data_IF_771189120668
#
_entry.id   IF_771189120668
#
_cell.length_a   1.000
_cell.length_b   1.000
_cell.length_c   1.000
_cell.angle_alpha   90.00
_cell.angle_beta   90.00
_cell.angle_gamma   90.00
#
_symmetry.space_group_name_H-M   'P 1'
#
loop_
_entity.id
_entity.type
_entity.pdbx_description
1 polymer ?
#
# COMPACT_ATOMS: atom_id res chain seq x y z
N UNK A 1 -1.11 26.59 -6.44
CA UNK A 1 -0.78 24.98 -7.20
C UNK A 1 -2.37 25.36 -8.36
N UNK A 2 -2.18 24.98 -9.58
CA UNK A 2 -2.74 24.80 -10.44
C UNK A 2 -3.22 23.43 -10.93
N UNK A 3 -4.20 22.71 -11.14
CA UNK A 3 -4.68 21.39 -11.68
C UNK A 3 -5.73 21.99 -12.50
N UNK A 4 -5.05 21.26 -13.67
CA UNK A 4 -6.41 21.05 -14.85
C UNK A 4 -6.88 20.03 -15.11
N UNK A 5 -8.43 19.64 -15.27
CA UNK A 5 -8.92 18.51 -15.62
C UNK A 5 -9.79 19.14 -16.92
N UNK A 6 -10.39 17.99 -17.16
CA UNK A 6 -11.69 17.96 -18.29
C UNK A 6 -12.64 19.01 -18.11
N UNK A 7 -13.11 19.13 -16.82
CA UNK A 7 -14.22 19.59 -15.95
C UNK A 7 -14.21 20.97 -15.34
N UNK A 8 -12.95 21.55 -16.03
CA UNK A 8 -12.03 22.99 -14.94
C UNK A 8 -11.00 22.61 -14.88
N UNK A 9 -10.66 24.06 -14.47
CA UNK A 9 -9.21 24.69 -13.25
C UNK A 9 -9.26 24.92 -12.40
N UNK A 10 -8.89 23.96 -11.62
CA UNK A 10 -8.83 24.31 -9.65
C UNK A 10 -7.43 24.94 -9.56
N UNK A 11 -7.67 26.10 -9.00
CA UNK A 11 -6.32 26.79 -8.13
C UNK A 11 -6.41 26.82 -6.97
N UNK A 12 -5.20 27.01 -6.32
CA UNK A 12 -5.21 27.08 -4.64
C UNK A 12 -3.59 26.84 -4.42
N UNK A 13 -3.37 27.26 -3.22
CA UNK A 13 -2.39 27.00 -2.32
C UNK A 13 -1.78 25.63 -2.16
N UNK A 14 -2.40 24.82 -1.92
CA UNK A 14 -2.09 23.23 -2.15
C UNK A 14 -3.98 22.41 -2.40
N UNK A 15 -3.16 21.23 -2.12
CA UNK A 15 -4.42 20.43 -2.70
C UNK A 15 -5.56 20.31 -0.98
N UNK A 16 -5.34 20.48 -0.17
CA UNK A 16 -5.89 20.67 0.62
C UNK A 16 -7.06 22.00 0.37
N UNK A 17 -6.35 23.15 0.18
CA UNK A 17 -7.25 24.29 0.27
C UNK A 17 -8.27 24.08 -1.68
N UNK A 18 -7.42 23.51 -2.35
CA UNK A 18 -8.49 23.47 -3.73
C UNK A 18 -9.14 22.16 -3.37
N UNK A 19 -9.32 20.99 -2.47
CA UNK A 19 -10.60 20.45 -2.48
C UNK A 19 -11.35 21.07 -0.96
N UNK A 20 -10.84 22.33 -0.49
CA UNK A 20 -12.45 22.58 0.72
C UNK A 20 -12.84 23.98 -0.47
N UNK A 21 -12.25 24.94 -1.21
CA UNK A 21 -12.84 25.50 -2.05
C UNK A 21 -13.75 25.05 -2.96
N UNK A 22 -13.69 23.88 -3.98
CA UNK A 22 -14.63 23.48 -4.27
C UNK A 22 -15.43 22.13 -4.06
N UNK A 23 -15.44 22.02 -2.74
CA UNK A 23 -16.21 21.35 -1.93
C UNK A 23 -16.06 19.60 -1.80
N UNK A 24 -14.92 19.14 -2.42
CA UNK A 24 -14.65 18.14 -2.13
C UNK A 24 -13.89 17.90 -0.51
N UNK A 25 -13.89 16.45 0.19
CA UNK A 25 -13.64 15.80 1.07
C UNK A 25 -12.35 15.10 0.99
N UNK A 26 -11.38 14.25 -0.21
CA UNK A 26 -10.79 14.23 -0.90
C UNK A 26 -10.95 13.73 -2.25
N UNK A 27 -9.37 13.22 -2.41
CA UNK A 27 -9.51 13.00 -4.33
C UNK A 27 -9.70 11.62 -4.65
N UNK A 28 -10.46 11.19 -3.68
CA UNK A 28 -10.97 9.82 -3.69
C UNK A 28 -12.34 10.02 -4.72
N UNK A 29 -11.65 8.94 -5.90
CA UNK A 29 -12.78 8.73 -7.04
C UNK A 29 -12.25 9.62 -7.91
N UNK A 30 -11.76 10.62 -7.84
CA UNK A 30 -11.73 12.01 -8.52
C UNK A 30 -11.21 11.52 -10.06
N UNK A 31 -11.69 12.40 -10.88
CA UNK A 31 -11.71 11.94 -12.27
C UNK A 31 -10.02 13.36 -12.83
N UNK A 32 -8.83 12.69 -12.56
CA UNK A 32 -7.79 13.68 -12.73
C UNK A 32 -7.22 13.09 -14.13
N UNK A 33 -8.38 12.74 -14.68
CA UNK A 33 -7.85 12.44 -16.29
C UNK A 33 -7.16 13.72 -16.85
N UNK A 34 -6.26 14.03 -18.20
CA UNK A 34 -5.40 14.91 -18.51
C UNK A 34 -5.02 16.08 -17.58
N UNK A 35 -4.88 16.25 -16.37
CA UNK A 35 -4.35 17.06 -15.34
C UNK A 35 -3.32 17.27 -15.47
N UNK A 36 -3.27 18.56 -14.99
CA UNK A 36 -1.14 18.89 -14.90
C UNK A 36 -1.12 19.24 -13.56
N UNK A 37 -0.37 17.87 -13.43
CA UNK A 37 0.24 17.77 -11.69
C UNK A 37 1.14 18.22 -11.32
N UNK A 38 1.64 19.31 -12.56
CA UNK A 38 3.13 19.96 -12.18
C UNK A 38 3.43 20.59 -11.34
N UNK A 39 4.23 20.12 -9.68
CA UNK A 39 5.06 21.23 -8.79
C UNK A 39 3.27 20.21 -8.01
N UNK A 40 2.51 19.14 -8.46
CA UNK A 40 1.55 19.34 -7.16
C UNK A 40 2.11 17.91 -5.85
N UNK A 41 1.64 18.10 -4.85
CA UNK A 41 2.12 17.63 -3.57
C UNK A 41 1.18 16.70 -3.42
N UNK A 42 1.84 15.63 -3.49
CA UNK A 42 0.33 14.30 -3.55
C UNK A 42 0.53 13.33 -1.96
N UNK A 43 1.18 14.16 -0.85
CA UNK A 43 1.80 13.17 0.16
C UNK A 43 0.79 13.19 0.85
N UNK A 44 0.14 12.52 1.66
CA UNK A 44 -1.19 12.17 2.59
C UNK A 44 -2.70 12.38 1.82
N UNK A 45 -2.80 12.45 0.17
CA UNK A 45 -3.61 13.12 -0.30
C UNK A 45 -4.19 11.50 -0.47
N UNK A 46 -5.88 11.01 -0.30
CA UNK A 46 -6.28 9.92 -0.27
C UNK A 46 -7.14 10.04 -2.06
N UNK A 47 -6.12 9.53 -2.86
CA UNK A 47 -5.98 9.07 -4.62
C UNK A 47 -6.87 7.95 -4.77
N UNK A 48 -7.71 7.32 -3.69
CA UNK A 48 -7.75 6.05 -4.03
C UNK A 48 -9.28 6.05 -4.94
N UNK A 49 -9.25 4.82 -5.92
CA UNK A 49 -9.97 4.91 -7.04
C UNK A 49 -9.82 6.21 -7.69
N UNK A 50 -8.96 7.27 -7.71
CA UNK A 50 -8.95 8.50 -8.75
C UNK A 50 -8.57 7.77 -9.87
N UNK A 51 -8.86 8.64 -11.41
CA UNK A 51 -8.59 8.68 -12.22
C UNK A 51 -7.31 9.21 -12.56
N UNK A 52 -6.29 8.95 -13.07
CA UNK A 52 -5.45 9.99 -13.37
C UNK A 52 -4.57 9.37 -14.62
N UNK A 53 -5.61 9.04 -15.83
CA UNK A 53 -5.10 8.56 -16.90
C UNK A 53 -4.56 9.99 -17.56
N UNK A 54 -3.47 9.66 -18.21
CA UNK A 54 -3.06 10.19 -19.31
C UNK A 54 -2.42 12.13 -18.63
N UNK A 55 -2.41 11.77 -17.13
CA UNK A 55 -2.18 12.98 -16.30
C UNK A 55 -0.51 13.23 -16.52
N UNK A 56 -0.53 14.45 -16.86
CA UNK A 56 0.44 15.21 -16.95
C UNK A 56 1.99 15.15 -15.77
N UNK A 57 3.01 15.36 -15.69
CA UNK A 57 3.80 14.98 -14.91
C UNK A 57 3.62 14.08 -13.88
N UNK A 58 3.06 13.30 -13.42
CA UNK A 58 2.03 12.30 -12.86
C UNK A 58 3.38 11.14 -12.35
N UNK A 59 4.02 10.50 -13.17
CA UNK A 59 5.71 10.40 -12.93
C UNK A 59 6.32 10.62 -11.70
N UNK A 60 6.76 12.12 -11.52
CA UNK A 60 7.55 12.83 -10.70
C UNK A 60 6.60 13.40 -9.58
N UNK A 61 5.06 13.11 -9.49
CA UNK A 61 4.31 13.18 -8.23
C UNK A 61 4.44 11.79 -7.93
N UNK A 62 4.44 10.84 -8.24
CA UNK A 62 4.64 9.56 -8.06
C UNK A 62 5.48 9.33 -7.08
N UNK A 63 6.88 9.77 -8.00
CA UNK A 63 8.30 9.27 -7.51
C UNK A 63 8.11 9.98 -5.99
N UNK A 64 7.54 11.34 -5.66
CA UNK A 64 7.71 11.83 -4.48
C UNK A 64 7.10 11.10 -3.32
N UNK A 65 6.01 10.37 -3.74
CA UNK A 65 5.27 9.93 -2.54
C UNK A 65 6.16 8.20 -2.81
N UNK A 66 6.24 7.71 -3.71
CA UNK A 66 7.02 6.41 -3.46
C UNK A 66 7.49 6.28 -2.63
N UNK A 67 7.11 5.01 -1.73
CA UNK A 67 8.05 4.81 -0.44
C UNK A 67 9.06 3.35 -0.93
N UNK A 68 8.76 2.76 -1.62
CA UNK A 68 9.52 1.65 -1.82
C UNK A 68 10.24 1.95 -2.91
N UNK A 69 11.52 1.82 -2.73
CA UNK A 69 12.86 1.32 -3.33
C UNK A 69 12.31 0.23 -4.97
N UNK A 70 12.96 0.87 -5.76
CA UNK A 70 12.51 0.93 -7.24
C UNK A 70 13.71 -0.56 -7.46
N UNK A 71 14.52 -0.99 -6.79
CA UNK A 71 15.63 -2.02 -6.68
C UNK A 71 15.89 -2.99 -5.50
N UNK A 72 16.06 -3.63 -5.65
CA UNK A 72 16.55 -5.03 -4.56
C UNK A 72 15.59 -5.45 -4.10
N UNK A 73 15.76 -6.32 -3.33
CA UNK A 73 14.75 -7.07 -1.96
C UNK A 73 14.87 -6.11 -0.91
N UNK A 74 13.13 -6.19 -0.58
CA UNK A 74 12.86 -5.33 0.65
C UNK A 74 12.59 -6.35 1.54
N UNK A 75 12.18 -5.56 2.88
CA UNK A 75 11.78 -6.32 4.09
C UNK A 75 10.82 -5.64 4.22
N UNK A 76 9.57 -6.55 4.47
CA UNK A 76 8.20 -5.88 4.76
C UNK A 76 7.84 -6.62 6.03
N UNK A 77 6.35 -6.03 6.67
CA UNK A 77 5.94 -6.84 7.59
C UNK A 77 4.51 -6.48 7.74
N UNK A 78 4.09 -7.68 7.95
CA UNK A 78 2.25 -7.49 8.16
C UNK A 78 2.20 -8.27 9.80
N UNK A 79 0.74 -7.64 10.33
CA UNK A 79 0.21 -8.21 11.13
C UNK A 79 -1.04 -9.52 10.04
N UNK A 80 -0.95 -10.85 11.10
CA UNK A 80 -1.52 -11.65 10.50
C UNK A 80 -2.26 -12.30 12.08
N UNK A 81 -3.00 -13.40 12.22
CA UNK A 81 -3.38 -13.96 12.96
C UNK A 81 -3.34 -15.54 13.21
N UNK A 82 -3.50 -16.19 14.54
CA UNK A 82 -3.56 -17.73 14.66
C UNK A 82 -4.75 -17.66 14.50
N UNK A 83 -4.96 -19.39 14.17
CA UNK A 83 -6.60 -19.73 13.60
C UNK A 83 -7.39 -20.33 15.04
N UNK A 84 -5.97 -20.86 16.22
CA UNK A 84 -6.73 -21.77 17.00
C UNK A 84 -6.63 -21.14 18.31
N UNK A 85 -6.79 -19.84 18.73
CA UNK A 85 -7.32 -19.36 19.72
C UNK A 85 -8.57 -18.05 19.75
N UNK A 86 -9.05 -18.29 20.46
CA UNK A 86 -10.65 -17.24 21.31
C UNK A 86 -10.35 -16.45 22.09
N UNK A 87 -9.70 -14.84 22.00
CA UNK A 87 -9.47 -14.38 20.36
C UNK A 87 -8.54 -15.09 20.13
N UNK A 88 -8.49 -14.50 18.34
CA UNK A 88 -7.16 -14.88 17.57
C UNK A 88 -5.85 -14.16 18.75
N UNK A 89 -4.57 -14.63 18.19
CA UNK A 89 -3.88 -13.82 18.34
C UNK A 89 -2.71 -13.08 17.54
N UNK A 90 -2.50 -12.15 17.64
CA UNK A 90 -1.95 -11.04 16.31
C UNK A 90 -0.67 -12.08 16.01
N UNK A 91 -0.32 -11.63 15.09
CA UNK A 91 1.15 -12.41 14.21
C UNK A 91 2.04 -11.35 13.75
N UNK A 92 2.83 -11.21 13.72
CA UNK A 92 3.97 -10.18 13.11
C UNK A 92 4.68 -10.82 11.60
N UNK A 93 4.33 -11.03 11.06
CA UNK A 93 4.90 -12.08 9.55
C UNK A 93 6.34 -11.01 9.28
N UNK A 94 7.33 -11.35 9.03
CA UNK A 94 8.40 -10.80 8.71
C UNK A 94 8.72 -11.35 7.21
N UNK A 95 8.55 -10.41 6.05
CA UNK A 95 8.77 -10.42 4.65
C UNK A 95 9.96 -10.37 3.84
N UNK A 96 10.22 -11.26 3.00
CA UNK A 96 11.32 -10.87 1.98
C UNK A 96 10.20 -10.11 0.94
N UNK A 97 10.33 -9.35 0.46
CA UNK A 97 9.79 -8.82 -1.16
C UNK A 97 11.24 -9.03 -1.94
N UNK A 98 11.13 -9.84 -3.17
CA UNK A 98 12.08 -9.88 -3.65
C UNK A 98 12.43 -8.83 -5.03
N UNK A 99 13.22 -8.84 -5.52
CA UNK A 99 13.81 -7.72 -6.89
C UNK A 99 12.76 -7.70 -7.89
N UNK A 100 12.49 -8.72 -8.02
CA UNK A 100 11.68 -8.60 -9.33
C UNK A 100 10.03 -9.25 -8.75
N UNK A 101 9.49 -9.19 -7.81
CA UNK A 101 8.12 -8.82 -7.38
C UNK A 101 7.69 -7.13 -7.98
N UNK A 102 6.56 -7.60 -8.73
CA UNK A 102 5.92 -6.23 -8.75
C UNK A 102 5.13 -5.90 -7.03
N UNK A 103 5.50 -4.74 -7.36
CA UNK A 103 5.23 -3.39 -6.04
C UNK A 103 4.63 -2.45 -6.27
N UNK A 104 3.59 -2.23 -5.47
CA UNK A 104 2.60 -0.74 -4.86
C UNK A 104 2.50 -0.10 -3.85
N UNK A 105 2.50 1.03 -3.69
CA UNK A 105 1.91 1.52 -2.70
C UNK A 105 1.52 3.29 -3.39
N UNK A 106 0.01 3.62 -2.54
CA UNK A 106 -0.50 4.99 -3.02
C UNK A 106 0.02 5.94 -2.57
N UNK A 107 -0.25 6.53 -1.92
CA UNK A 107 -0.09 7.84 -0.86
C UNK A 107 0.58 7.95 0.33
N UNK A 108 0.02 6.59 1.12
CA UNK A 108 -0.26 5.73 2.20
C UNK A 108 0.94 5.03 2.54
N UNK A 109 1.29 4.28 3.65
CA UNK A 109 2.34 3.66 4.29
C UNK A 109 1.73 2.14 3.99
N UNK A 110 0.80 1.80 3.31
CA UNK A 110 0.38 0.60 3.05
C UNK A 110 0.91 -0.16 1.57
N UNK A 111 1.72 -0.87 1.25
CA UNK A 111 1.93 -1.23 0.20
C UNK A 111 1.43 -2.68 -0.07
N UNK A 112 2.27 -2.91 -1.34
CA UNK A 112 1.16 -4.44 -2.11
C UNK A 112 2.44 -4.97 -2.52
N UNK A 113 2.20 -6.47 -2.72
CA UNK A 113 3.49 -6.82 -3.39
C UNK A 113 2.87 -8.37 -4.04
N UNK A 114 3.37 -8.94 -5.16
CA UNK A 114 2.57 -9.77 -6.15
C UNK A 114 3.15 -10.97 -5.72
N UNK A 115 4.77 -10.72 -4.60
CA UNK A 115 5.33 -12.38 -3.97
C UNK A 115 6.38 -11.81 -3.01
N UNK A 116 5.85 -12.55 -1.95
CA UNK A 116 6.67 -12.69 -0.82
C UNK A 116 7.58 -13.91 -0.29
N UNK A 117 8.38 -13.93 0.11
CA UNK A 117 8.99 -14.88 1.07
C UNK A 117 8.50 -14.61 2.42
N UNK A 118 8.23 -15.61 3.27
CA UNK A 118 7.84 -15.96 4.38
C UNK A 118 9.67 -15.55 5.60
N UNK A 119 10.12 -14.71 6.16
CA UNK A 119 11.06 -14.98 6.69
C UNK A 119 11.18 -15.53 8.26
N UNK A 120 10.14 -15.08 8.80
CA UNK A 120 9.82 -15.41 10.10
C UNK A 120 8.07 -14.83 10.55
N UNK A 121 8.13 -15.56 11.78
CA UNK A 121 6.49 -15.17 12.19
C UNK A 121 6.74 -15.05 13.71
N UNK A 122 6.32 -13.44 14.33
CA UNK A 122 6.88 -13.41 15.73
C UNK A 122 5.75 -12.79 16.43
N UNK A 123 5.46 -12.86 17.88
CA UNK A 123 4.43 -11.95 18.58
C UNK A 123 5.29 -10.83 18.74
N UNK A 124 4.38 -9.70 19.13
CA UNK A 124 4.27 -8.40 19.27
C UNK A 124 5.73 -7.94 20.20
N UNK A 125 6.03 -8.58 20.80
CA UNK A 125 7.63 -8.39 21.65
C UNK A 125 8.50 -8.83 20.75
N UNK A 126 8.57 -9.67 19.38
CA UNK A 126 9.62 -9.38 18.27
C UNK A 126 10.05 -10.72 18.60
N UNK A 127 9.57 -12.36 19.76
CA UNK A 127 10.26 -13.33 19.87
C UNK A 127 9.83 -14.14 18.29
N UNK A 128 10.67 -14.96 17.30
CA UNK A 128 9.83 -15.74 16.97
C UNK A 128 9.21 -16.90 17.37
N UNK A 129 8.01 -16.95 16.85
CA UNK A 129 7.06 -18.46 16.77
C UNK A 129 7.23 -19.50 16.46
N UNK A 130 7.07 -20.61 17.56
CA UNK A 130 7.80 -22.15 16.77
C UNK A 130 7.33 -22.05 15.09
N UNK A 131 8.63 -23.53 14.51
CA UNK A 131 8.59 -23.23 13.03
C UNK A 131 7.03 -24.12 12.42
N UNK A 132 6.47 -24.71 12.79
CA UNK A 132 5.39 -25.14 12.85
C UNK A 132 3.87 -24.26 12.92
N UNK A 133 4.07 -22.96 13.37
CA UNK A 133 3.10 -22.22 13.24
C UNK A 133 2.64 -21.51 11.75
N UNK A 134 1.46 -21.68 11.65
CA UNK A 134 0.92 -20.99 10.78
C UNK A 134 0.09 -19.48 11.03
N UNK A 135 -0.02 -18.92 10.06
CA UNK A 135 -0.73 -17.66 10.65
C UNK A 135 -1.35 -17.29 9.30
N UNK A 136 -2.63 -16.75 9.46
CA UNK A 136 -4.00 -16.81 8.53
C UNK A 136 -4.02 -15.12 8.36
N UNK A 137 -4.26 -14.41 7.30
CA UNK A 137 -4.77 -13.44 6.73
C UNK A 137 -5.56 -12.59 8.09
N UNK A 138 -6.26 -11.56 8.49
CA UNK A 138 -7.20 -11.32 8.94
C UNK A 138 -8.25 -10.81 8.09
N UNK A 139 -8.56 -11.07 6.58
CA UNK A 139 -8.94 -10.34 5.10
C UNK A 139 -9.76 -11.78 4.87
N UNK A 140 -8.83 -12.72 4.34
CA UNK A 140 -8.66 -13.59 3.72
C UNK A 140 -8.36 -14.94 4.52
N UNK A 141 -8.84 -15.95 5.20
CA UNK A 141 -8.40 -17.14 6.28
C UNK A 141 -7.83 -18.47 5.17
N UNK A 142 -8.59 -17.85 3.38
CA UNK A 142 -7.52 -18.90 3.33
C UNK A 142 -6.13 -18.95 2.92
N UNK A 143 -6.11 -17.50 3.03
CA UNK A 143 -4.33 -16.96 2.55
C UNK A 143 -3.72 -16.82 4.10
N UNK A 144 -2.42 -18.17 3.98
CA UNK A 144 -1.76 -18.46 4.73
C UNK A 144 -0.23 -17.53 4.96
N UNK A 145 0.17 -17.78 6.08
CA UNK A 145 2.03 -17.48 6.15
C UNK A 145 2.60 -18.73 6.60
N UNK A 146 3.19 -18.92 6.50
CA UNK A 146 4.30 -20.29 7.20
C UNK A 146 5.80 -19.76 7.00
N UNK A 147 6.81 -19.90 8.07
CA UNK A 147 7.79 -19.48 7.83
C UNK A 147 9.32 -20.65 6.99
N UNK A 148 9.43 -19.76 5.58
CA UNK A 148 10.51 -20.30 4.99
C UNK A 148 9.31 -20.53 3.17
N UNK A 149 8.04 -20.44 3.59
CA UNK A 149 6.92 -20.63 2.29
C UNK A 149 7.32 -18.93 1.29
N UNK A 150 7.26 -19.14 -0.10
CA UNK A 150 6.86 -18.18 -1.05
C UNK A 150 5.59 -17.91 -1.59
N UNK A 151 5.05 -17.38 -1.10
CA UNK A 151 3.79 -16.65 -1.60
C UNK A 151 3.52 -15.53 -2.95
N UNK A 152 2.53 -16.00 -3.51
CA UNK A 152 2.29 -15.75 -5.17
C UNK A 152 0.80 -14.98 -4.86
N UNK A 153 0.37 -13.99 -5.68
CA UNK A 153 -0.95 -13.56 -5.96
C UNK A 153 -0.66 -13.59 -7.52
N UNK A 154 -1.60 -14.44 -8.16
CA UNK A 154 -1.31 -14.53 -9.69
C UNK A 154 -2.24 -13.02 -10.09
N UNK A 155 -3.51 -12.81 -9.42
CA UNK A 155 -4.19 -11.51 -9.97
C UNK A 155 -3.40 -9.91 -9.30
N UNK A 156 -2.49 -9.46 -8.82
CA UNK A 156 -1.95 -8.64 -8.53
C UNK A 156 -2.09 -7.31 -9.84
N UNK A 157 -3.15 -6.63 -8.91
CA UNK A 157 -3.32 -5.46 -9.08
C UNK A 157 -2.41 -4.11 -9.26
N UNK A 158 -2.15 -3.82 -11.04
CA UNK A 158 -0.99 -3.01 -11.12
C UNK A 158 -1.49 -1.46 -10.50
N UNK A 159 -2.67 -1.27 -10.50
CA UNK A 159 -3.37 -0.13 -10.50
C UNK A 159 -3.02 0.76 -9.00
N UNK A 160 -2.00 1.54 -8.68
CA UNK A 160 -1.51 1.86 -7.84
C UNK A 160 -2.51 2.13 -6.32
N UNK A 161 -3.39 2.79 -7.27
CA UNK A 161 -4.42 4.05 -6.36
C UNK A 161 -5.49 2.75 -5.69
N UNK A 162 -5.37 1.84 -6.22
CA UNK A 162 -6.59 0.67 -4.95
C UNK A 162 -5.85 0.35 -4.50
N UNK A 163 -5.82 0.38 -3.23
CA UNK A 163 -4.87 0.49 -1.99
C UNK A 163 -5.43 -0.91 -1.72
N UNK A 164 -6.60 -1.55 -1.63
CA UNK A 164 -7.21 -2.77 -1.07
C UNK A 164 -7.31 -3.84 -2.31
N UNK A 165 -6.93 -3.61 -3.41
CA UNK A 165 -6.71 -4.70 -4.83
C UNK A 165 -5.86 -5.66 -4.12
N UNK A 166 -6.17 -6.70 -4.76
CA UNK A 166 -5.35 -7.83 -4.79
C UNK A 166 -3.54 -7.91 -4.92
N UNK A 167 -3.53 -8.62 -3.69
CA UNK A 167 -1.88 -8.45 -3.39
C UNK A 167 -1.37 -8.57 -1.67
N UNK A 168 -0.31 -9.06 -1.52
CA UNK A 168 0.45 -9.24 -0.67
C UNK A 168 0.09 -7.84 0.14
N UNK A 169 -0.19 -7.96 1.16
CA UNK A 169 -0.38 -5.87 2.15
C UNK A 169 0.66 -6.55 2.87
N UNK A 170 1.44 -5.36 3.25
CA UNK A 170 2.77 -4.84 3.83
C UNK A 170 2.98 -3.62 4.24
N UNK A 171 4.00 -3.46 5.67
CA UNK A 171 4.17 -2.18 5.74
C UNK A 171 5.71 -2.39 5.91
N UNK A 172 6.60 -1.32 5.70
CA UNK A 172 8.01 -1.37 5.47
C UNK A 172 8.64 -1.02 6.74
N UNK A 173 8.10 -0.33 7.74
CA UNK A 173 8.75 -1.02 9.31
C UNK A 173 7.67 -1.88 10.16
N UNK A 174 8.23 -2.84 10.75
CA UNK A 174 7.59 -3.25 11.99
C UNK A 174 6.72 -2.72 12.73
N UNK A 175 6.85 -1.30 12.96
CA UNK A 175 6.23 -0.92 14.04
C UNK A 175 4.46 -0.46 13.62
N UNK A 176 4.57 -0.25 12.31
CA UNK A 176 3.40 -0.08 11.50
C UNK A 176 2.54 -1.59 11.32
N UNK A 177 3.27 -2.61 11.50
CA UNK A 177 2.40 -3.57 11.11
C UNK A 177 1.83 -3.99 12.84
N UNK A 178 2.65 -3.63 13.92
CA UNK A 178 2.50 -3.74 15.04
C UNK A 178 1.16 -2.78 15.42
N UNK A 179 0.90 -1.51 15.05
CA UNK A 179 -0.01 -0.94 15.30
C UNK A 179 -1.35 -1.00 14.81
N UNK A 180 -1.64 -1.61 13.22
CA UNK A 180 -2.17 -1.78 12.31
C UNK A 180 -3.40 -2.86 12.57
#
# INVERSE_FOLDING_TARGET
MKITTPHGTLEGDNIEAILKEHGFDCLRGADLSDADLRGADLRDANLRDANLSHANHVKLSIAKISILPNEGDIIGWKKAWTDNEMPPTPVIVKLLIPADAQRSNATGRKCRASTARVLDLQDKQGNSLPPDTTAYSGYDTDFTYKKGETIHVEDFDTNRWKECAPGIHFFITRIEAVEY
#
